data_IF_961869000603
#
_entry.id   IF_961869000603
#
_cell.length_a   1.000
_cell.length_b   1.000
_cell.length_c   1.000
_cell.angle_alpha   90.00
_cell.angle_beta   90.00
_cell.angle_gamma   90.00
#
_symmetry.space_group_name_H-M   'P 1'
#
loop_
_entity.id
_entity.type
_entity.pdbx_description
1 polymer ?
#
# COMPACT_ATOMS: atom_id res chain seq x y z
N UNK A 1 12.61 47.66 -29.21
CA UNK A 1 13.41 48.86 -28.12
C UNK A 1 11.48 48.76 -27.24
N UNK A 2 11.99 49.33 -25.57
CA UNK A 2 10.79 49.35 -24.70
C UNK A 2 11.15 48.58 -23.48
N UNK A 3 11.56 49.17 -23.04
CA UNK A 3 11.88 48.21 -21.13
C UNK A 3 10.84 48.70 -20.47
N UNK A 4 10.20 47.72 -19.80
CA UNK A 4 9.74 48.21 -18.04
C UNK A 4 10.36 46.98 -17.03
N UNK A 5 10.90 47.98 -16.27
CA UNK A 5 11.67 47.32 -15.03
C UNK A 5 9.93 47.39 -14.07
N UNK A 6 9.92 46.99 -12.81
CA UNK A 6 9.78 47.01 -11.68
C UNK A 6 9.98 45.72 -10.96
N UNK A 7 10.85 44.93 -10.09
CA UNK A 7 11.26 45.57 -8.81
C UNK A 7 10.29 45.63 -7.57
N UNK A 8 11.18 44.49 -6.63
CA UNK A 8 11.04 44.33 -4.91
C UNK A 8 9.88 44.24 -4.44
N UNK A 9 9.24 43.26 -3.57
CA UNK A 9 9.59 43.54 -2.17
C UNK A 9 9.96 42.07 -1.42
N UNK A 10 11.21 42.53 -0.92
CA UNK A 10 11.80 41.17 0.31
C UNK A 10 11.18 41.27 1.58
N UNK A 11 10.43 40.44 2.39
CA UNK A 11 10.13 40.63 3.91
C UNK A 11 11.24 39.54 4.17
N UNK A 12 12.27 39.66 5.07
CA UNK A 12 12.91 39.18 5.73
C UNK A 12 12.03 38.85 7.40
N UNK A 13 11.85 37.91 7.58
CA UNK A 13 11.57 37.41 9.52
C UNK A 13 12.77 36.74 9.86
N UNK A 14 13.18 37.61 10.74
CA UNK A 14 14.53 36.78 11.80
C UNK A 14 13.72 36.64 12.99
N UNK A 15 13.56 35.50 13.36
CA UNK A 15 13.83 35.51 14.98
C UNK A 15 13.83 34.17 15.52
N UNK A 16 14.86 33.96 16.08
CA UNK A 16 15.14 33.61 17.60
C UNK A 16 14.42 31.92 18.10
N UNK A 17 15.82 31.04 18.18
CA UNK A 17 15.59 30.06 19.04
C UNK A 17 15.30 30.05 20.34
N UNK A 18 14.57 29.24 21.26
CA UNK A 18 14.23 28.98 22.67
C UNK A 18 14.89 27.90 23.00
N UNK A 19 16.40 27.81 23.95
CA UNK A 19 16.49 27.41 24.92
C UNK A 19 15.84 26.48 25.85
N UNK A 20 15.08 25.33 25.56
CA UNK A 20 14.68 24.66 27.00
C UNK A 20 15.29 23.80 27.27
N UNK A 21 15.62 23.66 29.06
CA UNK A 21 16.36 23.15 29.91
C UNK A 21 15.14 22.59 30.73
N UNK A 22 14.81 21.41 30.15
CA UNK A 22 13.49 20.18 30.64
C UNK A 22 13.98 19.15 31.22
N UNK A 23 14.54 18.96 32.74
CA UNK A 23 14.77 18.16 33.36
C UNK A 23 13.11 17.14 33.97
N UNK A 24 13.27 15.98 33.34
CA UNK A 24 12.22 15.37 33.28
C UNK A 24 12.55 13.91 32.90
N UNK A 25 12.39 12.98 34.05
CA UNK A 25 12.64 11.64 34.55
C UNK A 25 11.00 11.30 33.86
N UNK A 26 11.38 11.07 32.29
CA UNK A 26 9.67 10.61 32.06
C UNK A 26 10.78 9.48 31.23
N UNK A 27 10.45 8.22 31.49
CA UNK A 27 10.25 6.86 30.82
C UNK A 27 10.18 7.16 29.57
N UNK A 28 10.97 6.75 28.68
CA UNK A 28 10.82 7.13 27.18
C UNK A 28 10.96 5.67 26.92
N UNK A 29 9.75 5.24 26.81
CA UNK A 29 9.35 3.74 26.32
C UNK A 29 9.90 3.99 25.00
N UNK A 30 11.29 4.21 24.71
CA UNK A 30 11.36 3.36 23.31
C UNK A 30 10.88 2.08 23.34
N UNK A 31 10.42 2.63 21.60
CA UNK A 31 9.49 0.88 21.22
C UNK A 31 10.75 0.24 20.76
N UNK A 32 10.71 -0.92 21.49
CA UNK A 32 12.00 -1.63 20.50
C UNK A 32 11.81 -2.25 19.26
N UNK A 33 12.82 -1.40 18.65
CA UNK A 33 12.47 -1.45 16.84
C UNK A 33 12.00 -3.59 16.37
N UNK A 34 11.77 -4.29 17.35
CA UNK A 34 11.69 -5.50 16.40
C UNK A 34 10.50 -5.87 16.84
N UNK A 35 9.13 -5.12 17.24
CA UNK A 35 7.64 -5.10 17.06
C UNK A 35 7.35 -4.41 15.79
N UNK A 36 8.21 -3.82 14.92
CA UNK A 36 8.27 -3.02 13.50
C UNK A 36 8.04 -4.07 12.25
N UNK A 37 6.72 -4.36 12.60
CA UNK A 37 6.18 -5.69 11.51
C UNK A 37 6.72 -5.31 10.46
N UNK A 38 7.41 -6.19 9.48
CA UNK A 38 8.56 -5.90 8.63
C UNK A 38 7.47 -5.53 7.19
N UNK A 39 8.17 -4.07 6.91
CA UNK A 39 7.24 -3.84 5.92
C UNK A 39 7.85 -2.94 5.29
N UNK A 40 7.41 -3.76 4.06
CA UNK A 40 8.37 -3.45 2.67
C UNK A 40 7.69 -2.67 1.54
N UNK A 41 8.36 -1.68 0.75
CA UNK A 41 7.79 -0.77 0.09
C UNK A 41 7.61 -1.52 -1.38
N UNK A 42 6.69 -1.11 -2.18
CA UNK A 42 5.91 -1.91 -3.13
C UNK A 42 6.52 -1.57 -4.56
N UNK A 43 7.11 -0.43 -4.03
CA UNK A 43 7.64 0.36 -5.42
C UNK A 43 9.49 0.21 -4.92
N UNK A 44 10.36 -0.12 -5.34
CA UNK A 44 10.07 -1.25 -7.24
C UNK A 44 9.84 -2.51 -7.06
N UNK A 45 8.98 -3.05 -7.77
CA UNK A 45 8.20 -4.11 -8.27
C UNK A 45 9.06 -5.11 -8.01
N UNK A 46 10.19 -5.58 -8.60
CA UNK A 46 11.37 -6.48 -8.16
C UNK A 46 11.57 -6.22 -6.50
N UNK A 47 12.10 -5.52 -6.49
CA UNK A 47 12.53 -5.27 -4.82
C UNK A 47 11.29 -6.14 -3.93
N UNK A 48 10.04 -5.55 -4.19
CA UNK A 48 8.84 -6.50 -3.65
C UNK A 48 9.10 -7.49 -3.84
N UNK A 49 8.70 -8.10 -5.12
CA UNK A 49 8.69 -9.44 -5.79
C UNK A 49 9.69 -10.31 -4.83
N UNK A 50 11.54 -9.96 -4.67
CA UNK A 50 12.04 -10.67 -4.02
C UNK A 50 11.83 -10.77 -2.61
N UNK A 51 10.99 -9.75 -1.54
CA UNK A 51 10.91 -9.64 -0.14
C UNK A 51 10.14 -10.55 -0.49
N UNK A 52 8.95 -10.85 -0.85
CA UNK A 52 7.99 -11.65 -1.19
C UNK A 52 8.26 -13.30 -1.20
N UNK A 53 8.99 -13.34 -2.00
CA UNK A 53 9.46 -14.56 -1.85
C UNK A 53 10.71 -15.31 -0.85
N UNK A 54 11.30 -13.78 -0.55
CA UNK A 54 11.87 -14.59 1.18
C UNK A 54 10.93 -15.10 1.96
N UNK A 55 9.56 -14.16 1.81
CA UNK A 55 8.09 -14.44 3.04
C UNK A 55 7.32 -15.38 2.22
N UNK A 56 7.85 -16.62 1.67
CA UNK A 56 6.82 -17.54 0.67
C UNK A 56 6.42 -18.44 1.80
N UNK A 57 5.16 -18.66 1.72
CA UNK A 57 4.20 -19.61 2.66
C UNK A 57 4.13 -18.60 3.82
N UNK A 58 4.17 -17.25 3.90
CA UNK A 58 3.84 -16.22 5.09
C UNK A 58 2.26 -15.60 5.02
N UNK A 59 2.03 -15.37 5.73
CA UNK A 59 0.81 -14.76 5.83
C UNK A 59 1.01 -12.81 5.02
N UNK A 60 0.72 -12.22 3.92
CA UNK A 60 0.98 -11.29 3.74
C UNK A 60 0.02 -10.14 3.61
N UNK A 61 0.29 -9.07 3.92
CA UNK A 61 -0.89 -8.35 3.34
C UNK A 61 -0.38 -6.83 2.53
N UNK A 62 -1.28 -6.96 1.03
CA UNK A 62 -0.83 -6.00 0.00
C UNK A 62 -1.69 -5.21 -0.16
N UNK A 63 -1.75 -4.11 -0.96
CA UNK A 63 -2.61 -3.27 -1.22
C UNK A 63 -2.76 -3.64 -2.96
N UNK A 64 -3.84 -4.14 -3.09
CA UNK A 64 -3.72 -4.93 -5.09
C UNK A 64 -4.93 -3.85 -5.55
N UNK A 65 -4.56 -3.14 -6.14
CA UNK A 65 -5.35 -3.36 -7.78
C UNK A 65 -6.00 -4.51 -8.34
N UNK A 66 -7.52 -4.63 -8.20
CA UNK A 66 -8.17 -5.62 -8.50
C UNK A 66 -9.19 -5.13 -9.87
N UNK A 67 -9.14 -5.67 -11.04
CA UNK A 67 -10.13 -5.44 -11.73
C UNK A 67 -11.07 -6.70 -12.24
N UNK A 68 -12.16 -6.55 -12.24
CA UNK A 68 -13.27 -7.76 -12.81
C UNK A 68 -13.06 -7.57 -13.98
N UNK A 69 -13.83 -8.85 -14.66
CA UNK A 69 -14.05 -9.53 -15.70
C UNK A 69 -15.45 -8.80 -16.10
N UNK A 70 -15.62 -8.04 -17.52
CA UNK A 70 -17.12 -7.27 -17.76
C UNK A 70 -17.91 -8.90 -17.49
N UNK A 71 -18.94 -8.68 -16.79
CA UNK A 71 -20.37 -9.69 -16.75
C UNK A 71 -19.73 -11.11 -15.95
N UNK A 72 -18.32 -11.17 -15.18
CA UNK A 72 -18.26 -12.45 -14.89
C UNK A 72 -17.81 -12.29 -13.31
N UNK A 73 -17.83 -12.97 -12.18
CA UNK A 73 -17.27 -12.90 -11.00
C UNK A 73 -16.32 -13.31 -10.75
N UNK A 74 -15.39 -13.08 -11.56
CA UNK A 74 -14.28 -13.72 -11.42
C UNK A 74 -13.20 -12.90 -11.33
N UNK A 75 -12.32 -12.17 -10.62
CA UNK A 75 -10.88 -11.08 -10.97
C UNK A 75 -10.11 -11.80 -12.48
N UNK A 76 -9.95 -10.53 -13.05
CA UNK A 76 -9.71 -10.56 -14.34
C UNK A 76 -8.05 -10.42 -14.27
N UNK A 77 -7.80 -8.84 -13.25
CA UNK A 77 -6.16 -8.96 -13.81
C UNK A 77 -6.28 -8.17 -11.77
N UNK A 78 -5.10 -8.29 -11.03
CA UNK A 78 -4.67 -8.21 -9.86
C UNK A 78 -3.16 -7.61 -9.75
N UNK A 79 -3.16 -6.35 -9.29
CA UNK A 79 -1.72 -5.88 -9.78
C UNK A 79 -1.20 -5.04 -8.03
N UNK A 80 0.16 -4.95 -7.81
CA UNK A 80 0.23 -4.61 -6.43
C UNK A 80 0.97 -3.48 -7.00
N UNK A 81 0.29 -1.99 -6.43
CA UNK A 81 0.53 -1.03 -6.55
C UNK A 81 -0.47 -0.64 -7.98
N UNK A 82 -0.30 0.78 -8.18
CA UNK A 82 -0.64 1.53 -9.34
C UNK A 82 -0.42 2.19 -10.64
N UNK A 83 1.29 2.09 -10.33
CA UNK A 83 1.90 3.01 -11.36
C UNK A 83 2.87 1.93 -12.44
N UNK A 84 3.65 2.50 -13.81
CA UNK A 84 3.87 1.28 -14.36
C UNK A 84 4.70 0.05 -14.11
N UNK A 85 5.48 0.50 -13.15
CA UNK A 85 6.14 -0.65 -12.22
C UNK A 85 5.30 -1.59 -11.13
N UNK A 86 4.30 -1.96 -11.39
CA UNK A 86 3.10 -2.45 -10.76
C UNK A 86 3.22 -3.87 -10.81
N UNK A 87 3.58 -4.51 -9.96
CA UNK A 87 4.19 -6.33 -9.87
C UNK A 87 2.49 -6.72 -10.47
N UNK A 88 2.13 -7.26 -11.37
CA UNK A 88 0.99 -8.19 -11.99
C UNK A 88 1.34 -9.87 -10.56
N UNK A 89 -0.03 -9.97 -10.32
CA UNK A 89 0.18 -11.21 -9.24
C UNK A 89 -1.27 -12.25 -9.65
N UNK A 90 -1.07 -13.63 -9.36
CA UNK A 90 -2.40 -13.87 -9.41
C UNK A 90 -3.22 -13.89 -8.23
N UNK A 91 -4.05 -13.44 -7.89
CA UNK A 91 -4.78 -13.50 -6.58
C UNK A 91 -5.90 -14.70 -6.42
N UNK A 92 -5.80 -15.70 -5.78
CA UNK A 92 -6.52 -16.97 -5.85
C UNK A 92 -7.44 -16.93 -4.26
N UNK A 93 -8.47 -16.47 -4.81
CA UNK A 93 -10.15 -16.25 -3.46
C UNK A 93 -10.52 -17.81 -3.77
N UNK A 94 -10.49 -19.14 -3.90
CA UNK A 94 -10.56 -20.22 -3.82
C UNK A 94 -10.51 -20.58 -2.00
N UNK A 95 -9.99 -20.19 -0.83
CA UNK A 95 -9.89 -20.80 0.06
C UNK A 95 -11.07 -19.58 0.97
N UNK A 96 -11.35 -18.76 0.00
CA UNK A 96 -11.93 -17.91 1.12
C UNK A 96 -13.65 -18.18 1.11
N UNK A 97 -14.62 -18.36 2.17
CA UNK A 97 -15.96 -18.06 2.15
C UNK A 97 -17.10 -17.61 1.15
N UNK A 98 -16.46 -15.99 0.91
CA UNK A 98 -16.59 -15.34 0.24
C UNK A 98 -15.80 -14.88 -0.99
N UNK A 99 -15.78 -15.20 -2.16
CA UNK A 99 -14.40 -14.91 -3.50
C UNK A 99 -14.73 -13.48 -3.08
N UNK A 100 -13.49 -12.42 -3.68
CA UNK A 100 -13.49 -11.31 -4.16
C UNK A 100 -14.64 -10.93 -4.58
N UNK A 101 -14.98 -11.43 -5.83
CA UNK A 101 -16.24 -10.34 -6.30
C UNK A 101 -17.35 -10.66 -5.98
N UNK A 102 -17.71 -11.53 -4.60
CA UNK A 102 -18.99 -11.76 -3.63
C UNK A 102 -19.25 -10.26 -2.80
N UNK A 103 -17.84 -10.12 -2.63
CA UNK A 103 -17.38 -9.02 -1.61
C UNK A 103 -17.68 -7.67 -2.46
N UNK A 104 -17.52 -7.87 -4.30
CA UNK A 104 -17.43 -7.04 -4.59
C UNK A 104 -18.29 -5.20 -4.76
N UNK A 105 -19.18 -5.59 -4.42
CA UNK A 105 -20.78 -4.85 -4.34
C UNK A 105 -20.61 -3.85 -2.83
N UNK A 106 -19.84 -4.34 -1.61
CA UNK A 106 -19.42 -3.96 -0.44
C UNK A 106 -18.37 -2.94 -0.43
N UNK A 107 -17.84 -3.32 -0.98
CA UNK A 107 -16.34 -2.96 -0.99
C UNK A 107 -15.87 -1.37 -1.77
N UNK A 108 -16.31 -2.13 -3.65
CA UNK A 108 -16.32 -1.13 -4.82
C UNK A 108 -17.40 -0.71 -5.36
N UNK A 109 -18.68 -0.79 -4.55
CA UNK A 109 -19.76 -0.75 -5.51
C UNK A 109 -20.19 -1.06 -6.62
N UNK A 110 -20.41 -0.14 -7.90
CA UNK A 110 -20.35 -0.40 -9.29
C UNK A 110 -19.27 -0.22 -10.37
N UNK A 111 -17.46 0.43 -9.53
CA UNK A 111 -16.84 0.38 -10.41
C UNK A 111 -16.12 -1.15 -11.09
N UNK A 112 -15.46 -0.81 -12.17
CA UNK A 112 -14.79 -1.75 -12.55
C UNK A 112 -13.66 -2.38 -12.43
N UNK A 113 -12.97 -1.33 -11.84
CA UNK A 113 -11.45 -1.68 -10.81
C UNK A 113 -11.32 -0.74 -9.54
N UNK A 114 -11.18 -1.41 -8.45
CA UNK A 114 -10.61 -1.40 -7.39
C UNK A 114 -9.63 -1.50 -6.40
N UNK A 115 -9.09 -0.49 -5.60
CA UNK A 115 -7.91 -0.92 -4.66
C UNK A 115 -8.10 -1.74 -3.44
N UNK A 116 -7.86 -3.03 -2.90
CA UNK A 116 -8.53 -3.73 -2.17
C UNK A 116 -6.59 -3.86 -1.04
N UNK A 117 -7.16 -3.97 0.09
CA UNK A 117 -6.50 -4.08 1.19
C UNK A 117 -6.27 -5.55 1.37
N UNK A 118 -5.54 -6.48 0.69
CA UNK A 118 -6.03 -8.30 0.53
C UNK A 118 -4.79 -8.62 1.82
N UNK A 119 -5.82 -9.96 2.11
CA UNK A 119 -4.58 -10.50 3.39
C UNK A 119 -4.41 -11.93 2.92
N UNK A 120 -3.54 -12.74 2.78
CA UNK A 120 -3.62 -14.08 2.15
C UNK A 120 -2.48 -14.64 2.81
N UNK A 121 -1.89 -15.94 1.98
CA UNK A 121 -0.73 -16.53 1.91
C UNK A 121 0.05 -16.13 0.83
N UNK A 122 1.50 -15.78 0.14
CA UNK A 122 1.99 -15.27 -0.41
C UNK A 122 2.93 -17.34 -0.66
N UNK A 123 2.12 -17.48 -1.65
CA UNK A 123 3.11 -18.79 -2.30
C UNK A 123 4.01 -18.44 -3.68
N UNK A 124 3.87 -17.72 -4.26
CA UNK A 124 4.68 -16.95 -5.05
C UNK A 124 5.16 -18.06 -6.29
N UNK A 125 6.62 -18.30 -6.70
CA UNK A 125 6.61 -19.07 -7.89
C UNK A 125 6.46 -18.15 -9.30
N UNK A 126 6.46 -18.90 -10.17
CA UNK A 126 6.67 -18.50 -11.49
C UNK A 126 5.32 -17.86 -12.00
N UNK A 127 3.93 -18.69 -10.85
CA UNK A 127 2.91 -17.67 -11.17
C UNK A 127 2.26 -16.58 -10.44
N UNK A 128 3.76 -15.71 -9.22
CA UNK A 128 3.07 -14.84 -8.79
C UNK A 128 1.73 -15.03 -7.88
N UNK A 129 1.71 -15.89 -7.13
CA UNK A 129 0.29 -16.10 -6.86
C UNK A 129 -0.21 -15.65 -5.12
N UNK A 130 -0.76 -14.91 -4.84
CA UNK A 130 -1.50 -14.98 -3.50
C UNK A 130 -2.54 -15.73 -3.55
N UNK A 131 -2.82 -16.42 -2.09
CA UNK A 131 -3.72 -17.20 -1.48
C UNK A 131 -3.96 -16.14 -0.86
N UNK A 132 -5.68 -16.00 -1.11
CA UNK A 132 -6.41 -14.80 -0.41
C UNK A 132 -7.11 -15.28 0.28
N UNK A 133 -7.34 -15.09 2.09
CA UNK A 133 -7.96 -15.50 2.81
C UNK A 133 -8.75 -14.61 3.36
N UNK A 134 -8.72 -13.41 2.99
CA UNK A 134 -9.63 -11.71 3.81
C UNK A 134 -9.63 -11.03 2.32
N UNK A 135 -10.26 -10.03 2.24
CA UNK A 135 -10.51 -8.34 1.94
C UNK A 135 -10.68 -7.69 2.83
N UNK A 136 -9.59 -6.71 3.67
CA UNK A 136 -9.41 -6.08 4.94
C UNK A 136 -10.28 -4.98 4.75
N UNK A 137 -10.34 -4.34 3.72
CA UNK A 137 -10.81 -2.90 2.87
C UNK A 137 -10.60 -2.31 1.87
N UNK A 138 -11.44 -1.58 1.38
CA UNK A 138 -11.24 -0.72 0.13
C UNK A 138 -10.11 -0.12 0.00
N UNK A 139 -9.55 0.30 -0.09
CA UNK A 139 -8.68 1.73 -0.45
C UNK A 139 -9.55 2.66 -1.16
N UNK A 140 -9.61 3.88 -0.58
CA UNK A 140 -10.14 5.06 -1.83
C UNK A 140 -9.78 5.62 -2.74
N UNK A 141 -9.72 6.17 -3.53
CA UNK A 141 -8.62 6.67 -4.55
C UNK A 141 -8.00 7.72 -4.31
N UNK A 142 -8.69 8.52 -3.49
CA UNK A 142 -7.82 9.80 -2.21
C UNK A 142 -6.59 9.22 -1.55
N UNK A 143 -6.49 8.08 -1.20
CA UNK A 143 -5.27 7.44 -0.11
C UNK A 143 -4.75 6.47 -1.13
N UNK A 144 -4.92 6.13 -2.30
CA UNK A 144 -3.94 5.09 -3.10
C UNK A 144 -2.59 5.26 -3.18
N UNK A 145 -2.14 6.53 -2.95
CA UNK A 145 -1.00 7.08 -3.41
C UNK A 145 -0.17 7.03 -2.10
N UNK A 146 -0.27 6.66 -0.88
CA UNK A 146 -0.45 6.64 0.40
C UNK A 146 -0.07 5.14 0.66
N UNK A 147 -0.99 4.14 -0.38
CA UNK A 147 -0.73 2.63 0.20
C UNK A 147 0.35 2.13 -0.71
N UNK A 148 1.89 2.64 0.05
CA UNK A 148 2.55 2.10 -0.85
C UNK A 148 3.56 0.87 0.01
N UNK A 149 2.83 0.38 0.91
CA UNK A 149 3.66 -0.34 2.10
C UNK A 149 2.96 -2.11 1.79
N UNK A 150 3.49 -3.11 2.04
CA UNK A 150 3.70 -4.48 1.78
C UNK A 150 3.60 -4.75 3.52
N UNK A 151 2.97 -5.59 3.97
CA UNK A 151 3.58 -6.06 5.50
C UNK A 151 3.25 -7.16 5.75
N UNK A 152 4.12 -7.92 6.38
CA UNK A 152 3.31 -9.70 6.94
C UNK A 152 2.12 -9.25 8.22
N UNK A 153 1.28 -10.03 7.80
CA UNK A 153 0.16 -10.16 8.66
C UNK A 153 0.66 -10.71 10.10
N UNK A 154 -0.08 -10.65 10.94
CA UNK A 154 0.38 -11.18 12.64
C UNK A 154 -0.33 -12.13 13.21
#
# INVERSE_FOLDING_TARGET
MHRLLAICVIAACSSSTPSTKGNGSGSTVTPSPQDAAMTQSIYPADQLLAWLEQNKDKEVRLPVLVTLKPNKMNVATATVGDKPDALEIKAADNTMAVPIAGKWGQFCGSGESCMLLLEGVWVGGETKKLQVREVVKAIPDADRAGATSAELAK
#
